data_IF_403589947174
#
_entry.id   IF_403589947174
#
_cell.length_a   1.000
_cell.length_b   1.000
_cell.length_c   1.000
_cell.angle_alpha   90.00
_cell.angle_beta   90.00
_cell.angle_gamma   90.00
#
_symmetry.space_group_name_H-M   'P 1'
#
loop_
_entity.id
_entity.type
_entity.pdbx_description
1 polymer ?
#
# COMPACT_ATOMS: atom_id res chain seq x y z
N UNK A 1 -18.29 17.40 51.86
CA UNK A 1 -18.64 17.74 50.02
C UNK A 1 -17.54 17.01 49.61
N UNK A 2 -17.69 15.88 49.04
CA UNK A 2 -16.80 14.76 48.18
C UNK A 2 -16.54 14.91 47.50
N UNK A 3 -14.97 15.06 47.10
CA UNK A 3 -14.05 15.70 45.58
C UNK A 3 -14.53 13.99 44.44
N UNK A 4 -14.97 14.78 43.64
CA UNK A 4 -14.65 13.72 42.55
C UNK A 4 -14.07 14.33 41.18
N UNK A 5 -12.55 14.15 41.52
CA UNK A 5 -11.87 14.89 40.08
C UNK A 5 -12.31 13.22 39.20
N UNK A 6 -12.81 13.88 38.05
CA UNK A 6 -12.54 13.08 36.43
C UNK A 6 -11.06 13.06 35.80
N UNK A 7 -10.50 11.62 36.62
CA UNK A 7 -9.29 11.64 36.00
C UNK A 7 -9.65 11.06 34.23
N UNK A 8 -9.28 11.92 33.39
CA UNK A 8 -9.55 11.50 31.90
C UNK A 8 -8.27 10.46 31.63
N UNK A 9 -8.92 9.25 30.97
CA UNK A 9 -8.21 8.35 30.29
C UNK A 9 -6.86 8.79 29.27
N UNK A 10 -5.64 9.40 29.33
CA UNK A 10 -5.01 9.73 28.58
C UNK A 10 -4.22 7.98 28.22
N UNK A 11 -5.08 7.30 27.37
CA UNK A 11 -4.58 6.90 26.34
C UNK A 11 -4.44 7.11 25.03
N UNK A 12 -3.17 7.85 24.48
CA UNK A 12 -2.27 7.99 23.34
C UNK A 12 -1.58 6.55 23.30
N UNK A 13 -2.33 5.79 22.48
CA UNK A 13 -1.23 4.70 22.32
C UNK A 13 0.08 4.85 22.09
N UNK A 14 1.25 5.19 22.59
CA UNK A 14 2.31 5.22 22.16
C UNK A 14 2.75 3.77 21.67
N UNK A 15 2.52 3.52 20.44
CA UNK A 15 2.93 3.07 19.72
C UNK A 15 4.73 2.85 19.86
N UNK A 16 4.69 1.72 20.56
CA UNK A 16 6.08 1.15 21.04
C UNK A 16 6.60 1.14 19.43
N UNK A 17 8.29 2.00 19.29
CA UNK A 17 8.79 2.52 18.13
C UNK A 17 9.39 0.45 18.59
N UNK A 18 8.91 -0.23 17.99
CA UNK A 18 9.29 -1.39 17.98
C UNK A 18 10.76 -1.41 16.99
N UNK A 19 12.18 -1.10 17.78
CA UNK A 19 13.18 -1.10 17.88
C UNK A 19 13.57 -2.07 16.45
N UNK A 20 13.20 -1.18 14.90
CA UNK A 20 14.21 -1.86 13.32
C UNK A 20 15.80 -1.51 13.97
N UNK A 21 16.42 -2.64 14.70
CA UNK A 21 17.57 -2.22 15.40
C UNK A 21 18.56 -1.90 14.14
N UNK A 22 18.83 -0.56 13.83
CA UNK A 22 19.54 0.36 13.14
C UNK A 22 20.74 0.90 13.13
N UNK A 23 21.68 -0.17 12.56
CA UNK A 23 23.08 0.29 12.67
C UNK A 23 23.71 0.59 11.83
N UNK A 24 24.50 1.98 11.98
CA UNK A 24 24.88 3.15 11.09
C UNK A 24 26.51 1.80 10.30
N UNK A 25 26.35 1.74 8.96
CA UNK A 25 27.36 0.82 8.48
C UNK A 25 28.53 1.09 9.13
N UNK A 26 29.20 -0.11 9.41
CA UNK A 26 30.76 0.27 9.94
C UNK A 26 31.73 -0.06 9.08
N UNK A 27 31.67 -0.27 8.04
CA UNK A 27 32.40 -0.35 6.48
C UNK A 27 32.08 1.08 6.06
N UNK A 28 31.59 1.90 6.38
CA UNK A 28 31.17 3.37 5.20
C UNK A 28 30.85 4.12 5.77
N UNK A 29 31.52 5.84 6.19
CA UNK A 29 31.07 6.90 6.50
C UNK A 29 29.90 7.63 6.00
N UNK A 30 29.63 7.23 4.62
CA UNK A 30 28.77 7.79 3.67
C UNK A 30 27.74 6.86 3.18
N UNK A 31 27.86 5.94 4.28
CA UNK A 31 26.62 4.94 3.55
C UNK A 31 25.20 5.38 4.50
N UNK A 32 24.25 4.93 3.82
CA UNK A 32 23.25 5.02 4.69
C UNK A 32 22.83 3.88 5.82
N UNK A 33 22.39 4.19 6.64
CA UNK A 33 21.40 3.42 7.77
C UNK A 33 21.12 2.27 7.30
N UNK A 34 21.40 0.85 7.45
CA UNK A 34 20.49 -0.36 6.92
C UNK A 34 19.65 -0.97 7.96
N UNK A 35 18.56 -1.58 7.80
CA UNK A 35 17.88 -2.69 8.95
C UNK A 35 18.86 -3.98 8.52
N UNK A 36 19.81 -4.25 9.87
CA UNK A 36 20.38 -5.27 10.32
C UNK A 36 19.88 -7.18 9.89
N UNK A 37 18.82 -7.22 10.68
CA UNK A 37 17.71 -8.41 10.48
C UNK A 37 16.89 -8.18 9.88
N UNK A 38 16.82 -8.05 8.41
CA UNK A 38 15.76 -8.20 7.71
C UNK A 38 14.38 -8.72 8.42
N UNK A 39 14.30 -10.30 8.95
CA UNK A 39 13.64 -11.21 9.00
C UNK A 39 13.02 -11.16 10.79
N UNK A 40 13.95 -10.20 10.93
CA UNK A 40 13.39 -9.99 12.46
C UNK A 40 12.57 -8.97 12.47
N UNK A 41 13.01 -7.75 11.33
CA UNK A 41 11.72 -6.98 11.33
C UNK A 41 10.83 -7.13 10.65
N UNK A 42 10.69 -7.96 9.91
CA UNK A 42 9.45 -8.44 8.98
C UNK A 42 8.51 -8.89 9.97
N UNK A 43 9.05 -9.51 11.23
CA UNK A 43 8.24 -10.52 11.93
C UNK A 43 7.97 -9.74 12.30
N UNK A 44 8.27 -8.23 13.08
CA UNK A 44 7.72 -7.15 14.35
C UNK A 44 7.05 -6.40 13.95
N UNK A 45 6.84 -6.01 12.32
CA UNK A 45 5.77 -5.60 11.64
C UNK A 45 4.12 -6.16 11.61
N UNK A 46 4.93 -7.26 11.29
CA UNK A 46 3.15 -8.41 11.02
C UNK A 46 2.92 -8.90 12.49
N UNK A 47 3.82 -8.92 13.60
CA UNK A 47 3.27 -8.83 15.12
C UNK A 47 2.48 -7.75 15.08
N UNK A 48 2.99 -6.33 14.74
CA UNK A 48 2.45 -5.18 15.48
C UNK A 48 1.24 -5.19 14.46
N UNK A 49 1.15 -5.24 13.25
CA UNK A 49 0.06 -5.17 12.26
C UNK A 49 -1.04 -6.01 13.11
N UNK A 50 -1.01 -7.48 13.47
CA UNK A 50 -2.00 -8.48 13.77
C UNK A 50 -2.18 -8.45 15.30
N UNK A 51 -1.76 -7.73 16.03
CA UNK A 51 -2.03 -7.11 17.08
C UNK A 51 -3.45 -5.52 16.75
N UNK A 52 -2.75 -4.85 15.67
CA UNK A 52 -4.10 -3.84 15.28
C UNK A 52 -5.14 -4.22 14.33
N UNK A 53 -5.07 -5.56 14.06
CA UNK A 53 -6.08 -5.81 12.87
C UNK A 53 -7.54 -5.58 14.03
N UNK A 54 -8.32 -5.30 12.76
CA UNK A 54 -9.53 -5.10 13.21
C UNK A 54 -10.03 -5.89 13.39
N UNK A 55 -10.08 -6.60 14.97
CA UNK A 55 -11.16 -7.43 15.11
C UNK A 55 -12.53 -7.62 14.77
N UNK A 56 -13.37 -8.68 13.92
CA UNK A 56 -14.26 -9.34 13.88
C UNK A 56 -15.18 -9.02 14.86
N UNK A 57 -15.81 -7.99 15.00
CA UNK A 57 -17.15 -7.92 16.28
C UNK A 57 -17.77 -8.85 15.53
N UNK A 58 -17.59 -9.72 16.17
CA UNK A 58 -18.84 -11.03 16.15
C UNK A 58 -19.51 -10.31 17.37
N UNK A 59 -20.30 -9.52 16.70
CA UNK A 59 -21.40 -9.47 17.35
C UNK A 59 -22.10 -10.63 17.77
N UNK A 60 -21.86 -11.04 18.82
CA UNK A 60 -22.70 -11.98 19.17
C UNK A 60 -23.87 -10.94 20.42
N UNK A 61 -25.23 -10.73 19.37
CA UNK A 61 -26.07 -10.26 19.67
C UNK A 61 -26.43 -12.05 21.18
N UNK A 62 -26.15 -12.01 22.28
CA UNK A 62 -26.89 -12.46 23.08
C UNK A 62 -28.02 -11.87 23.27
N UNK A 63 -28.50 -13.11 22.33
CA UNK A 63 -30.33 -12.67 22.70
C UNK A 63 -30.45 -13.42 23.49
N UNK A 64 -30.59 -12.96 24.69
CA UNK A 64 -31.07 -13.01 26.23
C UNK A 64 -32.78 -13.89 26.08
N UNK A 65 -32.97 -14.95 25.50
CA UNK A 65 -34.00 -15.29 24.99
C UNK A 65 -33.82 -16.78 25.88
N UNK A 66 -35.02 -16.75 26.40
CA UNK A 66 -34.86 -18.22 27.93
C UNK A 66 -35.75 -19.30 26.49
N UNK A 67 -35.11 -20.87 26.93
CA UNK A 67 -35.33 -21.78 25.95
C UNK A 67 -36.84 -22.04 25.75
N UNK A 68 -36.85 -21.87 24.44
CA UNK A 68 -37.74 -23.16 23.57
C UNK A 68 -37.39 -24.41 23.31
N UNK A 69 -37.68 -25.68 23.79
CA UNK A 69 -37.53 -27.07 23.62
C UNK A 69 -37.10 -27.28 22.42
N UNK A 70 -36.49 -28.25 22.37
CA UNK A 70 -35.77 -29.12 20.58
C UNK A 70 -36.72 -29.39 20.25
N UNK A 71 -37.37 -30.19 19.30
CA UNK A 71 -37.40 -30.82 18.29
C UNK A 71 -36.93 -31.08 17.11
N UNK A 72 -36.46 -32.47 16.63
CA UNK A 72 -35.23 -32.96 15.91
C UNK A 72 -36.60 -33.54 14.82
N UNK A 73 -35.64 -33.92 13.86
CA UNK A 73 -35.62 -34.00 12.31
C UNK A 73 -35.91 -33.68 11.17
N UNK A 74 -34.80 -33.60 9.90
CA UNK A 74 -34.63 -34.56 9.05
C UNK A 74 -33.42 -34.40 8.21
N UNK A 75 -32.84 -35.42 7.80
CA UNK A 75 -31.99 -35.83 7.13
C UNK A 75 -33.07 -35.75 5.47
N UNK A 76 -32.40 -35.32 4.54
CA UNK A 76 -32.40 -35.86 3.35
C UNK A 76 -31.28 -35.19 2.06
N UNK A 77 -30.40 -35.59 1.76
CA UNK A 77 -29.97 -37.08 0.65
C UNK A 77 -29.70 -36.18 -0.37
N UNK A 78 -28.36 -35.90 -1.25
CA UNK A 78 -27.66 -36.03 -2.36
C UNK A 78 -28.95 -36.40 -3.27
N UNK A 79 -28.56 -35.55 -4.77
CA UNK A 79 -28.47 -35.68 -5.85
C UNK A 79 -28.07 -35.85 -6.77
N UNK A 80 -27.62 -36.61 -7.46
CA UNK A 80 -26.91 -37.09 -8.56
C UNK A 80 -27.68 -37.00 -9.75
N UNK A 81 -27.02 -36.55 -10.58
CA UNK A 81 -27.38 -36.73 -12.29
C UNK A 81 -26.77 -36.87 -13.34
N UNK A 82 -26.03 -37.93 -13.70
CA UNK A 82 -25.32 -37.51 -14.93
C UNK A 82 -26.09 -37.94 -16.15
N UNK A 83 -25.15 -37.90 -17.61
CA UNK A 83 -25.84 -38.34 -18.51
C UNK A 83 -26.69 -37.13 -19.20
N UNK A 84 -26.25 -36.93 -20.63
CA UNK A 84 -25.19 -37.74 -21.68
C UNK A 84 -24.96 -36.86 -23.11
N UNK A 85 -23.66 -36.96 -23.56
CA UNK A 85 -23.06 -37.11 -25.02
C UNK A 85 -23.87 -35.99 -26.40
N UNK A 86 -22.86 -35.68 -27.03
CA UNK A 86 -22.38 -35.80 -27.91
C UNK A 86 -21.30 -34.62 -28.51
N UNK A 87 -20.46 -35.10 -29.27
CA UNK A 87 -19.34 -34.90 -29.88
C UNK A 87 -19.55 -35.44 -31.37
N UNK A 88 -19.61 -35.02 -32.46
CA UNK A 88 -18.11 -34.23 -32.69
C UNK A 88 -18.31 -33.42 -33.70
N UNK A 89 -17.49 -31.75 -34.49
CA UNK A 89 -16.40 -32.62 -35.13
C UNK A 89 -15.62 -31.18 -35.69
N UNK A 90 -14.51 -31.52 -36.00
CA UNK A 90 -13.27 -30.62 -36.23
C UNK A 90 -13.75 -29.89 -37.80
N UNK A 91 -12.87 -28.16 -37.76
CA UNK A 91 -12.40 -28.27 -38.65
C UNK A 91 -11.74 -27.17 -39.03
N UNK A 92 -9.90 -27.50 -38.71
CA UNK A 92 -9.21 -26.06 -38.81
C UNK A 92 -9.09 -25.67 -40.36
N UNK A 93 -9.09 -24.01 -40.52
CA UNK A 93 -8.26 -23.60 -41.67
C UNK A 93 -8.39 -22.23 -41.63
N UNK A 94 -6.82 -21.70 -41.08
CA UNK A 94 -6.99 -20.06 -41.38
C UNK A 94 -5.37 -19.82 -41.72
N UNK A 95 -5.25 -20.26 -42.77
CA UNK A 95 -3.95 -19.41 -43.85
C UNK A 95 -4.26 -18.10 -44.70
N UNK A 96 -4.09 -17.06 -44.25
CA UNK A 96 -3.94 -15.71 -44.84
C UNK A 96 -2.77 -14.92 -44.74
N UNK A 97 -2.13 -14.53 -45.64
CA UNK A 97 -0.69 -13.80 -45.76
C UNK A 97 -1.39 -12.57 -46.26
N UNK A 98 -0.30 -11.16 -46.22
CA UNK A 98 -0.66 -10.03 -46.75
C UNK A 98 -1.56 -9.07 -46.65
N UNK A 99 -1.10 -7.73 -46.82
CA UNK A 99 -0.58 -6.91 -46.75
C UNK A 99 -0.68 -5.31 -46.57
N UNK A 100 -0.05 -4.27 -46.30
CA UNK A 100 -0.15 -2.80 -46.58
C UNK A 100 -1.41 -2.37 -46.94
N UNK A 101 -1.40 -0.98 -46.14
CA UNK A 101 -1.92 0.49 -46.50
C UNK A 101 -1.95 1.96 -45.99
N UNK A 102 -1.16 2.40 -46.34
CA UNK A 102 -1.15 4.09 -45.53
C UNK A 102 -2.73 4.45 -45.99
N UNK A 103 -3.65 5.61 -45.24
CA UNK A 103 -3.85 6.63 -46.00
C UNK A 103 -4.31 8.01 -44.57
N UNK A 104 -3.93 9.01 -44.98
CA UNK A 104 -4.11 9.91 -44.09
C UNK A 104 -5.76 10.17 -44.05
N UNK A 105 -6.50 11.31 -43.38
CA UNK A 105 -7.52 12.08 -43.45
C UNK A 105 -7.89 12.84 -41.86
N UNK A 106 -7.01 14.01 -42.02
CA UNK A 106 -8.06 15.27 -41.93
C UNK A 106 -8.81 15.38 -41.18
N UNK A 107 -8.66 16.29 -39.31
CA UNK A 107 -9.19 17.44 -38.93
C UNK A 107 -10.66 17.74 -39.11
N UNK A 108 -11.29 17.51 -38.01
CA UNK A 108 -12.75 18.36 -37.90
C UNK A 108 -12.88 18.94 -36.23
N UNK A 109 -12.66 20.01 -36.45
CA UNK A 109 -12.97 21.03 -35.02
C UNK A 109 -14.14 20.90 -34.98
N UNK A 110 -14.50 20.75 -33.45
CA UNK A 110 -15.70 20.89 -32.89
C UNK A 110 -15.84 20.65 -31.62
N UNK A 111 -16.11 21.35 -30.31
CA UNK A 111 -16.75 23.28 -30.41
C UNK A 111 -16.29 23.02 -28.74
N UNK A 112 -15.93 23.89 -28.33
CA UNK A 112 -15.59 24.03 -26.55
C UNK A 112 -17.22 23.80 -25.77
N UNK A 113 -17.28 22.94 -25.00
CA UNK A 113 -18.27 22.75 -24.20
C UNK A 113 -17.59 23.37 -22.46
N UNK A 114 -17.29 24.18 -22.05
CA UNK A 114 -16.69 24.23 -20.49
C UNK A 114 -17.89 23.51 -19.76
N UNK A 115 -17.71 22.56 -19.12
CA UNK A 115 -18.26 22.05 -17.65
C UNK A 115 -17.29 21.96 -16.91
N UNK A 116 -17.20 23.02 -15.88
CA UNK A 116 -16.68 23.44 -14.33
C UNK A 116 -17.07 22.23 -13.66
N UNK A 117 -16.43 21.47 -13.57
CA UNK A 117 -17.57 20.29 -12.92
C UNK A 117 -16.54 21.04 -11.66
N UNK A 118 -17.21 21.37 -10.41
CA UNK A 118 -16.65 21.78 -8.81
C UNK A 118 -16.17 20.73 -8.39
N UNK A 119 -15.12 21.22 -7.21
CA UNK A 119 -14.47 20.11 -6.68
C UNK A 119 -15.27 19.31 -6.01
N UNK A 120 -15.34 17.92 -6.31
CA UNK A 120 -15.87 16.74 -5.92
C UNK A 120 -15.13 16.72 -4.26
N UNK A 121 -15.29 16.33 -2.79
CA UNK A 121 -15.11 16.17 -2.08
C UNK A 121 -15.39 14.57 -2.30
N UNK A 122 -13.94 13.86 -2.10
CA UNK A 122 -13.81 12.36 -2.67
C UNK A 122 -14.95 11.91 -1.38
N UNK A 123 -16.19 11.76 -1.09
CA UNK A 123 -16.51 10.59 -1.16
C UNK A 123 -16.07 9.51 -1.89
N UNK A 124 -14.92 8.67 -1.91
CA UNK A 124 -14.91 7.79 -2.79
C UNK A 124 -15.45 6.84 -2.96
N UNK A 125 -16.38 6.18 -4.10
CA UNK A 125 -17.73 5.03 -3.66
C UNK A 125 -17.20 4.00 -3.01
N UNK A 126 -18.02 2.77 -2.51
CA UNK A 126 -17.60 1.92 -1.60
C UNK A 126 -17.19 1.07 -3.02
N UNK A 127 -15.75 0.30 -2.70
CA UNK A 127 -15.34 -0.75 -4.05
C UNK A 127 -15.27 -0.29 -5.30
N UNK A 128 -15.04 1.55 -5.54
CA UNK A 128 -14.56 2.19 -6.33
C UNK A 128 -12.89 1.66 -6.82
N UNK A 129 -12.43 1.40 -8.11
CA UNK A 129 -11.11 1.99 -8.35
C UNK A 129 -10.35 2.41 -7.46
N UNK A 130 -9.12 2.27 -6.97
CA UNK A 130 -7.81 2.98 -6.14
C UNK A 130 -7.19 3.54 -7.40
N UNK A 131 -6.64 4.90 -7.62
CA UNK A 131 -5.81 5.40 -8.41
C UNK A 131 -4.43 4.13 -8.75
N UNK A 132 -4.07 4.15 -10.14
CA UNK A 132 -2.43 3.33 -9.99
C UNK A 132 -1.55 4.43 -10.94
N UNK A 133 -0.76 5.01 -9.92
CA UNK A 133 0.88 5.96 -11.06
C UNK A 133 1.26 5.51 -12.08
N UNK A 134 1.20 4.19 -12.53
CA UNK A 134 1.59 3.62 -14.14
C UNK A 134 3.06 2.89 -13.29
N UNK A 135 2.98 2.38 -11.94
CA UNK A 135 3.79 1.16 -10.99
C UNK A 135 2.73 0.19 -11.84
N UNK A 136 3.48 -1.12 -11.85
CA UNK A 136 2.92 -2.40 -12.88
C UNK A 136 3.29 -3.40 -12.54
N UNK A 137 3.98 -3.43 -11.83
CA UNK A 137 4.81 -4.83 -10.66
C UNK A 137 3.70 -4.81 -9.55
N UNK A 138 3.17 -6.25 -9.12
CA UNK A 138 2.89 -6.35 -8.01
C UNK A 138 3.19 -7.77 -8.05
N UNK A 139 3.73 -8.17 -6.63
CA UNK A 139 4.21 -10.02 -6.06
C UNK A 139 2.45 -10.75 -6.11
N UNK A 140 2.93 -11.91 -6.60
CA UNK A 140 2.15 -12.85 -7.41
C UNK A 140 1.41 -13.40 -6.03
N UNK A 141 2.00 -13.36 -4.62
CA UNK A 141 1.30 -13.89 -3.51
C UNK A 141 0.79 -12.50 -2.75
N UNK A 142 -0.55 -11.90 -2.65
CA UNK A 142 -1.13 -11.09 -2.39
C UNK A 142 -0.83 -10.59 -0.64
N UNK A 143 0.05 -11.77 -0.04
CA UNK A 143 -0.16 -11.42 1.43
C UNK A 143 0.54 -10.68 1.73
N UNK A 144 0.34 -9.60 2.72
CA UNK A 144 1.62 -8.60 3.26
C UNK A 144 2.84 -9.26 3.65
N UNK A 145 2.93 -10.14 4.42
CA UNK A 145 4.28 -11.30 4.38
C UNK A 145 5.09 -11.37 3.01
N UNK A 146 4.24 -11.53 2.26
CA UNK A 146 5.19 -12.00 0.56
C UNK A 146 5.48 -10.45 0.01
N UNK A 147 4.91 -9.41 0.41
CA UNK A 147 5.14 -8.12 0.08
C UNK A 147 6.56 -7.47 0.60
N UNK A 148 6.41 -7.73 1.82
CA UNK A 148 7.58 -7.21 2.90
C UNK A 148 8.86 -8.08 2.37
N UNK A 149 8.48 -9.65 2.06
CA UNK A 149 9.54 -9.99 1.74
C UNK A 149 9.58 -10.38 -0.02
N UNK A 150 9.25 -9.93 -0.84
CA UNK A 150 9.59 -9.52 -1.94
C UNK A 150 11.28 -9.34 -2.60
N UNK A 151 11.56 -9.59 -3.33
CA UNK A 151 12.71 -9.63 -4.10
C UNK A 151 13.12 -8.95 -5.28
N UNK A 152 11.97 -8.70 -5.74
CA UNK A 152 11.73 -7.92 -7.06
C UNK A 152 12.14 -5.86 -6.30
N UNK A 153 11.03 -6.01 -5.36
CA UNK A 153 11.13 -4.84 -4.53
C UNK A 153 12.17 -4.50 -3.84
N UNK A 154 12.89 -5.29 -3.17
CA UNK A 154 14.26 -5.32 -2.87
C UNK A 154 14.73 -5.05 -3.74
N UNK A 155 15.66 -5.86 -4.65
CA UNK A 155 16.53 -5.33 -5.79
C UNK A 155 16.28 -3.23 -5.93
N UNK A 156 14.94 -3.00 -6.26
CA UNK A 156 14.72 -1.47 -6.92
C UNK A 156 15.21 -0.51 -5.93
N UNK A 157 14.94 -0.85 -4.67
CA UNK A 157 15.41 0.39 -3.34
C UNK A 157 16.77 -0.36 -2.58
N UNK A 158 17.01 -1.19 -3.01
CA UNK A 158 18.66 -1.51 -2.57
C UNK A 158 19.63 -0.59 -4.18
N UNK A 159 19.51 -1.24 -4.98
CA UNK A 159 19.87 -0.03 -5.72
C UNK A 159 19.62 1.38 -6.55
N UNK A 160 19.00 1.82 -5.86
CA UNK A 160 18.80 3.07 -5.99
C UNK A 160 20.03 4.19 -6.05
N UNK A 161 20.30 5.24 -6.69
CA UNK A 161 21.11 5.89 -6.50
C UNK A 161 21.29 7.38 -5.95
N UNK A 162 21.92 7.93 -5.21
CA UNK A 162 22.24 8.91 -4.30
C UNK A 162 21.99 9.93 -5.43
N UNK A 163 20.78 10.97 -4.90
CA UNK A 163 20.61 12.07 -5.61
C UNK A 163 21.82 13.47 -6.17
N UNK A 164 22.04 14.00 -6.92
CA UNK A 164 22.57 15.24 -6.94
C UNK A 164 22.23 16.04 -5.58
N UNK A 165 23.66 16.62 -4.92
CA UNK A 165 23.22 17.30 -3.74
C UNK A 165 22.65 16.74 -2.72
N UNK A 166 22.56 15.77 -2.88
CA UNK A 166 21.05 14.95 -1.19
C UNK A 166 22.22 13.81 -0.80
N UNK A 167 22.05 13.95 0.34
CA UNK A 167 22.67 12.82 1.27
C UNK A 167 21.90 11.44 1.75
N UNK A 168 22.25 10.21 1.33
CA UNK A 168 21.23 9.13 1.98
C UNK A 168 21.62 8.69 3.15
N UNK A 169 20.15 8.98 3.46
CA UNK A 169 20.60 9.20 5.09
C UNK A 169 19.95 7.40 5.64
N UNK A 170 19.09 6.76 5.02
CA UNK A 170 19.13 5.47 5.57
C UNK A 170 18.31 4.52 4.44
N UNK A 171 18.09 3.77 3.95
CA UNK A 171 17.74 2.40 3.59
C UNK A 171 17.03 1.21 3.64
N UNK A 172 16.03 0.90 2.99
CA UNK A 172 15.46 -0.72 3.05
C UNK A 172 14.73 -0.65 4.26
N UNK A 173 14.39 0.25 4.69
CA UNK A 173 13.22 0.44 5.84
C UNK A 173 12.07 -0.22 5.64
N UNK A 174 11.48 -0.86 6.44
CA UNK A 174 10.12 -1.23 6.52
C UNK A 174 9.02 -0.65 6.82
N UNK A 175 9.00 0.79 7.33
CA UNK A 175 7.99 1.79 7.55
C UNK A 175 8.84 3.27 6.22
N UNK A 176 8.09 4.24 6.32
CA UNK A 176 7.90 5.71 5.75
C UNK A 176 7.56 6.51 7.32
N UNK A 177 8.51 7.33 6.70
CA UNK A 177 9.00 8.67 7.98
C UNK A 177 7.59 9.06 8.49
N UNK A 178 7.45 9.27 9.73
CA UNK A 178 6.42 10.35 10.45
C UNK A 178 6.98 11.62 11.17
N UNK A 179 7.27 12.39 10.86
CA UNK A 179 7.92 13.48 11.22
C UNK A 179 7.10 15.02 11.47
N UNK A 180 7.79 15.44 12.24
CA UNK A 180 7.45 17.09 11.96
C UNK A 180 7.61 17.75 10.95
N UNK A 181 7.03 18.55 9.68
CA UNK A 181 7.59 19.63 8.32
C UNK A 181 7.06 19.06 7.40
N UNK A 182 6.13 17.57 7.76
CA UNK A 182 5.70 16.87 6.65
C UNK A 182 4.98 17.96 5.53
N UNK A 183 5.33 17.68 4.02
CA UNK A 183 4.38 19.14 3.36
C UNK A 183 3.81 18.33 2.17
N UNK A 184 3.80 17.31 1.41
CA UNK A 184 3.42 16.59 0.89
C UNK A 184 3.64 15.22 0.40
N UNK A 185 2.82 14.42 -0.56
CA UNK A 185 3.25 13.37 -0.98
C UNK A 185 3.30 13.29 -2.56
N UNK A 186 3.58 12.78 -3.42
CA UNK A 186 3.46 12.62 -4.57
C UNK A 186 3.34 10.77 -5.01
N UNK A 187 2.92 10.58 -5.57
CA UNK A 187 3.28 8.86 -6.58
C UNK A 187 3.91 8.91 -7.71
N UNK A 188 4.67 7.51 -7.67
CA UNK A 188 5.44 7.43 -8.84
C UNK A 188 5.18 6.13 -9.82
N UNK A 189 6.09 6.32 -11.17
CA UNK A 189 5.71 5.09 -11.96
C UNK A 189 6.90 4.48 -11.80
N UNK A 190 7.87 4.40 -11.16
CA UNK A 190 8.98 4.22 -10.55
C UNK A 190 9.60 3.89 -9.61
N UNK A 191 10.31 3.52 -8.94
CA UNK A 191 11.38 3.69 -7.44
C UNK A 191 12.14 4.77 -8.22
N UNK A 192 12.37 5.99 -8.13
CA UNK A 192 13.11 7.12 -8.65
C UNK A 192 13.34 8.25 -7.84
N UNK A 193 14.71 8.04 -6.58
CA UNK A 193 14.68 8.89 -5.93
C UNK A 193 15.01 10.26 -7.39
N UNK A 194 15.62 9.98 -7.85
CA UNK A 194 16.19 11.29 -8.64
C UNK A 194 15.06 12.50 -9.32
N UNK A 195 13.87 11.54 -9.76
CA UNK A 195 12.49 12.43 -9.84
C UNK A 195 11.87 12.76 -8.23
N UNK A 196 12.36 12.43 -7.46
CA UNK A 196 11.39 13.09 -6.07
C UNK A 196 12.47 14.20 -5.63
N UNK A 197 13.96 13.99 -5.67
CA UNK A 197 14.95 15.14 -5.68
C UNK A 197 14.63 16.24 -6.80
N UNK A 198 14.04 16.26 -7.41
CA UNK A 198 13.42 17.16 -8.62
C UNK A 198 12.34 17.59 -7.96
N UNK A 199 11.45 16.91 -7.78
CA UNK A 199 10.24 17.28 -6.88
C UNK A 199 11.01 18.47 -5.86
N UNK A 200 11.51 18.01 -4.94
CA UNK A 200 12.21 18.69 -3.73
C UNK A 200 12.50 19.82 -4.06
N UNK A 201 13.17 20.02 -4.75
CA UNK A 201 14.00 21.09 -5.60
C UNK A 201 13.09 22.16 -6.23
N UNK A 202 12.42 21.52 -6.72
CA UNK A 202 11.23 23.17 -7.22
C UNK A 202 10.66 23.63 -5.88
N UNK A 203 10.58 22.79 -4.53
CA UNK A 203 9.88 23.71 -3.51
C UNK A 203 10.66 24.31 -2.25
N UNK A 204 10.83 25.31 -2.23
CA UNK A 204 12.32 26.27 -1.95
C UNK A 204 11.93 25.80 -0.55
N UNK A 205 11.09 25.31 0.63
CA UNK A 205 10.66 24.49 1.61
C UNK A 205 11.36 23.31 1.86
N UNK A 206 11.17 22.37 0.88
CA UNK A 206 11.76 20.76 1.25
C UNK A 206 13.49 20.80 1.68
N UNK A 207 13.38 20.11 2.58
CA UNK A 207 14.86 19.91 2.78
C UNK A 207 14.79 17.88 3.21
N UNK A 208 14.22 17.52 2.35
CA UNK A 208 14.55 16.08 2.66
C UNK A 208 12.65 15.41 1.72
N UNK A 209 13.35 13.92 1.61
CA UNK A 209 12.17 13.34 1.24
C UNK A 209 12.41 11.84 1.67
N UNK A 210 11.63 11.18 1.62
CA UNK A 210 11.36 9.38 1.47
C UNK A 210 10.80 9.13 1.05
N UNK A 211 10.80 7.63 -0.17
CA UNK A 211 10.48 7.52 -1.21
C UNK A 211 10.58 6.03 -0.63
N UNK A 212 9.31 4.99 -0.89
CA UNK A 212 9.41 3.40 -0.48
C UNK A 212 7.73 3.17 -1.16
N UNK A 213 7.82 1.77 -1.35
CA UNK A 213 6.94 1.23 -1.44
C UNK A 213 5.63 1.34 -1.06
N UNK A 214 4.49 1.51 -0.87
CA UNK A 214 3.22 0.80 -0.33
C UNK A 214 2.49 -0.15 -0.83
N UNK A 215 1.86 -1.15 -0.28
CA UNK A 215 1.03 -2.29 -0.55
C UNK A 215 -0.30 -1.87 -0.20
N UNK A 216 -1.11 -0.90 -0.99
CA UNK A 216 -2.10 -0.42 -1.57
C UNK A 216 -3.54 -1.65 -2.18
N UNK A 217 -4.75 -1.30 -1.90
CA UNK A 217 -5.74 -2.08 -2.12
C UNK A 217 -6.07 -1.38 -4.01
N UNK A 218 -6.39 -2.14 -4.56
CA UNK A 218 -6.83 -1.83 -5.69
C UNK A 218 -8.28 -1.40 -5.89
N UNK A 219 -9.27 -1.59 -4.98
CA UNK A 219 -10.62 -0.68 -4.78
C UNK A 219 -10.76 -0.08 -2.99
N UNK A 220 -11.28 0.64 -2.84
CA UNK A 220 -11.63 1.50 -2.06
C UNK A 220 -12.12 0.50 -0.99
N UNK A 221 -11.28 -0.33 0.34
CA UNK A 221 -11.98 -1.18 1.09
C UNK A 221 -13.08 -0.61 1.54
N UNK A 222 -14.34 -2.00 1.56
CA UNK A 222 -15.70 -1.34 2.21
C UNK A 222 -16.57 -2.67 2.39
N UNK A 223 -17.58 -2.97 2.78
CA UNK A 223 -18.59 -3.60 2.55
C UNK A 223 -18.53 -4.46 0.85
N UNK A 224 -18.66 -5.27 1.07
CA UNK A 224 -18.33 -5.89 -0.43
C UNK A 224 -17.13 -6.49 -1.19
N UNK A 225 -16.31 -5.84 -0.44
CA UNK A 225 -14.91 -5.94 -1.03
C UNK A 225 -13.77 -5.53 0.40
N UNK A 226 -13.64 -6.16 1.33
CA UNK A 226 -13.36 -5.80 2.71
C UNK A 226 -11.92 -5.79 2.51
N UNK A 227 -11.38 -6.96 1.93
CA UNK A 227 -9.38 -6.89 1.73
C UNK A 227 -9.70 -7.11 0.13
N UNK A 228 -9.94 -5.92 -0.37
CA UNK A 228 -9.48 -6.04 -2.20
C UNK A 228 -8.17 -6.57 -2.62
N UNK A 229 -7.53 -7.47 -3.83
CA UNK A 229 -6.49 -7.50 -4.42
C UNK A 229 -5.80 -6.30 -4.21
N UNK A 230 -4.51 -6.47 -4.02
CA UNK A 230 -3.11 -5.49 -3.65
C UNK A 230 -2.57 -5.31 -5.13
N UNK A 231 -2.53 -3.74 -4.54
CA UNK A 231 -1.37 -2.86 -6.11
C UNK A 231 -0.26 -2.60 -5.37
N UNK A 232 0.52 -1.83 -6.16
CA UNK A 232 2.10 -1.74 -5.20
C UNK A 232 2.38 -0.38 -5.74
N UNK A 233 1.84 1.03 -4.78
CA UNK A 233 2.10 2.26 -5.30
C UNK A 233 4.09 2.78 -4.52
N UNK A 234 4.46 3.58 -5.64
CA UNK A 234 5.14 4.51 -5.39
C UNK A 234 5.33 5.80 -4.84
N UNK A 235 5.59 5.88 -3.37
CA UNK A 235 5.58 7.61 -2.94
C UNK A 235 6.63 7.86 -2.78
N UNK A 236 6.50 9.01 -2.31
CA UNK A 236 7.63 10.41 -1.78
C UNK A 236 6.95 11.14 -0.99
N UNK A 237 7.24 10.96 0.19
CA UNK A 237 7.32 11.82 1.25
C UNK A 237 7.95 12.84 1.43
N UNK A 238 7.45 14.51 1.23
CA UNK A 238 8.52 15.05 1.54
C UNK A 238 8.21 15.92 3.04
N UNK A 239 9.56 16.77 2.85
CA UNK A 239 9.86 17.16 4.27
C UNK A 239 10.51 18.26 4.25
N UNK A 240 10.15 20.14 5.01
CA UNK A 240 10.58 20.81 5.34
C UNK A 240 11.72 20.28 6.53
N UNK A 241 12.03 19.95 7.15
CA UNK A 241 12.84 19.23 7.63
C UNK A 241 14.12 17.73 7.46
N UNK A 242 15.20 18.30 7.50
CA UNK A 242 16.31 16.65 7.52
C UNK A 242 15.39 15.61 7.94
N UNK A 243 15.35 14.72 6.95
CA UNK A 243 14.72 13.21 7.01
C UNK A 243 15.62 12.48 7.69
N UNK A 244 15.22 11.81 9.03
CA UNK A 244 15.84 10.79 9.68
C UNK A 244 15.15 9.49 9.63
N UNK A 245 15.83 8.43 9.97
CA UNK A 245 15.99 6.81 10.06
C UNK A 245 15.27 6.68 11.56
N UNK A 246 15.02 7.40 12.26
CA UNK A 246 14.86 7.28 13.84
C UNK A 246 13.32 7.64 13.92
N UNK A 247 13.05 8.55 12.95
CA UNK A 247 11.53 8.62 12.15
C UNK A 247 10.65 7.98 11.38
N UNK A 248 11.46 7.29 10.86
CA UNK A 248 10.82 6.12 10.09
C UNK A 248 10.32 4.94 10.74
N UNK A 249 9.01 5.16 11.20
CA UNK A 249 7.91 4.51 12.21
C UNK A 249 6.47 4.40 11.26
N UNK A 250 6.08 4.78 10.41
CA UNK A 250 4.81 4.77 9.92
C UNK A 250 5.07 3.31 8.83
N UNK A 251 4.46 2.14 9.71
CA UNK A 251 4.86 1.18 8.82
C UNK A 251 3.56 0.35 8.01
N UNK A 252 2.66 1.35 8.04
CA UNK A 252 0.96 0.81 7.26
C UNK A 252 0.24 0.98 8.39
N UNK A 253 -1.04 0.64 8.13
CA UNK A 253 -2.54 0.82 9.24
C UNK A 253 -3.53 -0.52 7.92
N UNK A 254 -4.39 -0.06 8.52
CA UNK A 254 -5.81 -1.27 8.48
C UNK A 254 -6.99 -0.16 7.77
N UNK A 255 -7.35 -0.77 6.65
CA UNK A 255 -8.36 -0.06 5.97
C UNK A 255 -9.36 -1.15 5.47
N UNK A 256 -10.18 -1.46 6.41
CA UNK A 256 -11.42 -2.66 6.60
C UNK A 256 -9.99 -3.35 6.73
N UNK A 257 -10.64 -4.51 6.43
CA UNK A 257 -9.75 -6.12 6.19
C UNK A 257 -8.83 -5.68 5.48
N UNK A 258 -8.47 -4.63 4.94
CA UNK A 258 -7.14 -4.69 3.85
C UNK A 258 -5.82 -4.15 4.92
N UNK A 259 -4.55 -4.56 5.01
CA UNK A 259 -3.62 -4.93 6.25
C UNK A 259 -2.33 -3.47 4.48
N UNK A 260 -2.54 -2.44 5.09
CA UNK A 260 -1.41 -1.31 4.19
C UNK A 260 -0.16 -1.87 5.15
N UNK A 261 0.85 -2.10 4.03
CA UNK A 261 2.39 -2.37 5.13
C UNK A 261 3.22 -1.35 3.92
N UNK A 262 4.56 -1.31 4.42
CA UNK A 262 5.35 -0.18 4.11
C UNK A 262 7.24 -1.13 3.39
N UNK A 263 7.30 -0.84 2.11
CA UNK A 263 8.70 -1.65 2.72
C UNK A 263 9.58 -0.89 1.60
N UNK A 264 10.99 -0.73 1.61
CA UNK A 264 12.08 -0.16 0.90
C UNK A 264 11.93 1.55 0.89
N UNK A 265 11.84 1.96 2.41
CA UNK A 265 12.21 3.19 2.94
C UNK A 265 13.13 3.64 3.08
N UNK A 266 13.51 4.68 1.72
CA UNK A 266 15.04 5.09 1.90
C UNK A 266 14.64 6.72 1.70
N UNK A 267 15.25 7.24 2.88
CA UNK A 267 15.84 8.93 3.18
C UNK A 267 16.97 9.15 2.43
N UNK A 268 16.62 10.43 1.47
CA UNK A 268 17.16 11.55 1.40
C UNK A 268 17.27 12.89 1.98
N UNK A 269 18.36 13.46 2.33
CA UNK A 269 18.17 15.24 2.63
C UNK A 269 19.20 15.78 2.16
N UNK A 270 18.61 17.02 1.40
CA UNK A 270 19.77 18.32 1.22
C UNK A 270 20.72 18.19 1.58
N UNK A 271 22.11 18.68 0.84
CA UNK A 271 22.58 18.70 1.58
C UNK A 271 23.65 20.51 1.73
#
# INVERSE_FOLDING_TARGET
MRFQLFALPVLAAIAEAAAISSKPSSVCTTCPVTIQNTDAAIASILSQMSAQSPKAVLTTTSITGSPVAATAVAKMSTSTAASSSVRPTASSTAKATSTSSKKRQRRAASTASSSVAASATSNTAQCSPMPNFGYTYTPTNPAPSAFLKDSTLRSQYMSASVPANYTWRFAGFYASVSQAGYLFYTELSSYNPAQCAAICDANANCKGFNIYFERTPKLVPAEGCMSPAPQVDVKCAFYSTVVSEANAVNVGSWRAGFNVVITGGNGYSKM
#
